data_IF_755657248817
#
_entry.id   IF_755657248817
#
_cell.length_a   1.000
_cell.length_b   1.000
_cell.length_c   1.000
_cell.angle_alpha   90.00
_cell.angle_beta   90.00
_cell.angle_gamma   90.00
#
_symmetry.space_group_name_H-M   'P 1'
#
loop_
_entity.id
_entity.type
_entity.pdbx_description
1 polymer ?
#
# COMPACT_ATOMS: atom_id res chain seq x y z
N UNK A 1 52.76 -17.03 23.35
CA UNK A 1 52.58 -15.74 22.78
C UNK A 1 52.02 -16.66 21.06
N UNK A 2 52.26 -17.53 20.71
CA UNK A 2 51.53 -18.80 20.07
C UNK A 2 50.29 -18.53 19.81
N UNK A 3 49.67 -19.35 20.85
CA UNK A 3 48.01 -20.12 20.85
C UNK A 3 47.07 -18.60 20.96
N UNK A 4 47.79 -17.64 21.64
CA UNK A 4 46.53 -16.01 21.36
C UNK A 4 46.69 -15.81 19.70
N UNK A 5 47.79 -15.59 18.96
CA UNK A 5 47.48 -15.38 17.37
C UNK A 5 46.94 -16.53 16.31
N UNK A 6 47.15 -17.91 16.93
CA UNK A 6 46.20 -18.67 16.24
C UNK A 6 44.73 -18.47 16.25
N UNK A 7 44.30 -18.44 17.79
CA UNK A 7 42.79 -17.92 18.64
C UNK A 7 42.57 -16.73 17.66
N UNK A 8 43.26 -15.34 17.54
CA UNK A 8 42.70 -14.54 16.87
C UNK A 8 42.29 -14.22 15.79
N UNK A 9 43.32 -15.07 15.05
CA UNK A 9 43.51 -15.28 13.20
C UNK A 9 42.13 -16.31 12.92
N UNK A 10 41.19 -17.59 13.65
CA UNK A 10 40.59 -18.41 13.49
C UNK A 10 39.21 -17.40 13.92
N UNK A 11 38.96 -16.77 14.82
CA UNK A 11 38.28 -15.97 15.05
C UNK A 11 37.66 -14.55 14.11
N UNK A 12 38.85 -14.26 13.50
CA UNK A 12 38.91 -13.14 11.96
C UNK A 12 38.40 -14.08 10.71
N UNK A 13 38.95 -15.19 10.56
CA UNK A 13 38.20 -15.86 9.89
C UNK A 13 37.01 -15.98 9.96
N UNK A 14 35.99 -16.97 11.06
CA UNK A 14 35.26 -17.46 10.90
C UNK A 14 33.78 -15.57 11.20
N UNK A 15 34.46 -14.32 11.58
CA UNK A 15 33.76 -13.26 11.61
C UNK A 15 33.61 -13.04 10.17
N UNK A 16 34.80 -13.18 9.11
CA UNK A 16 34.93 -12.93 7.67
C UNK A 16 33.99 -13.73 6.60
N UNK A 17 34.01 -15.13 7.26
CA UNK A 17 32.80 -15.91 6.52
C UNK A 17 31.07 -15.93 7.26
N UNK A 18 31.41 -15.39 8.01
CA UNK A 18 29.53 -15.36 8.77
C UNK A 18 29.36 -13.99 7.84
N UNK A 19 30.19 -12.50 7.75
CA UNK A 19 29.83 -11.46 6.89
C UNK A 19 29.63 -11.70 5.45
N UNK A 20 30.55 -12.58 4.99
CA UNK A 20 29.94 -12.87 3.46
C UNK A 20 28.63 -13.83 3.48
N UNK A 21 28.23 -14.55 4.60
CA UNK A 21 27.28 -15.34 4.15
C UNK A 21 25.99 -14.68 4.65
N UNK A 22 26.00 -13.36 5.52
CA UNK A 22 25.04 -11.92 5.36
C UNK A 22 25.16 -11.30 4.52
N UNK A 23 25.86 -11.51 3.73
CA UNK A 23 25.60 -10.87 1.98
C UNK A 23 24.57 -11.98 1.52
N UNK A 24 23.28 -11.62 1.68
CA UNK A 24 22.73 -11.98 0.96
C UNK A 24 22.96 -11.74 -0.19
N UNK A 25 23.09 -12.89 -1.53
CA UNK A 25 23.34 -12.21 -2.96
C UNK A 25 22.36 -11.00 -3.47
N UNK A 26 22.62 -10.05 -3.81
CA UNK A 26 22.02 -9.63 -4.63
C UNK A 26 22.05 -10.15 -5.63
N UNK A 27 20.81 -11.17 -6.33
CA UNK A 27 20.29 -11.85 -7.26
C UNK A 27 20.11 -10.84 -8.03
N UNK A 28 20.82 -10.41 -9.20
CA UNK A 28 20.59 -9.52 -10.17
C UNK A 28 19.01 -9.23 -9.95
N UNK A 29 18.40 -8.06 -10.44
CA UNK A 29 17.28 -8.09 -10.79
C UNK A 29 17.26 -8.22 -12.35
N UNK A 30 17.09 -9.77 -12.61
CA UNK A 30 16.84 -10.05 -13.82
C UNK A 30 15.77 -9.15 -14.80
N UNK A 31 15.98 -8.13 -15.74
CA UNK A 31 15.16 -7.68 -16.54
C UNK A 31 14.48 -8.80 -17.01
N UNK A 32 13.40 -9.41 -16.78
CA UNK A 32 12.73 -10.79 -17.38
C UNK A 32 11.61 -9.35 -17.70
N UNK A 33 11.41 -9.57 -19.10
CA UNK A 33 10.02 -8.58 -19.66
C UNK A 33 9.15 -9.83 -19.19
N UNK A 34 8.61 -10.77 -19.24
CA UNK A 34 7.25 -11.48 -18.93
C UNK A 34 7.42 -11.39 -17.50
N UNK A 35 8.14 -11.55 -16.49
CA UNK A 35 8.04 -11.02 -15.31
C UNK A 35 7.29 -9.80 -14.77
N UNK A 36 7.54 -8.79 -16.02
CA UNK A 36 7.37 -7.19 -15.75
C UNK A 36 5.86 -6.80 -15.90
N UNK A 37 5.79 -7.65 -17.47
CA UNK A 37 4.61 -7.92 -17.82
C UNK A 37 3.51 -8.21 -16.80
N UNK A 38 3.59 -9.72 -16.08
CA UNK A 38 2.71 -9.95 -15.41
C UNK A 38 2.89 -9.51 -13.94
N UNK A 39 3.90 -8.64 -13.16
CA UNK A 39 3.57 -7.76 -12.40
C UNK A 39 2.79 -6.79 -12.67
N UNK A 40 2.78 -6.06 -14.23
CA UNK A 40 1.78 -4.92 -14.30
C UNK A 40 0.55 -5.20 -14.53
N UNK A 41 -0.32 -6.51 -14.84
CA UNK A 41 -1.23 -7.32 -14.97
C UNK A 41 -1.73 -7.89 -13.71
N UNK A 42 -0.83 -7.89 -13.05
CA UNK A 42 -1.52 -8.18 -11.39
C UNK A 42 -1.79 -6.99 -10.76
N UNK A 43 -0.61 -5.79 -10.97
CA UNK A 43 -1.28 -4.41 -10.44
C UNK A 43 -2.97 -4.04 -11.29
N UNK A 44 -2.84 -4.06 -12.53
CA UNK A 44 -4.33 -3.43 -13.18
C UNK A 44 -5.85 -4.25 -12.32
N UNK A 45 -5.22 -5.78 -12.11
CA UNK A 45 -6.32 -6.80 -11.19
C UNK A 45 -6.48 -6.35 -10.01
N UNK A 46 -5.50 -5.69 -9.16
CA UNK A 46 -5.51 -5.55 -8.04
C UNK A 46 -6.75 -4.19 -7.90
N UNK A 47 -5.93 -2.89 -8.79
CA UNK A 47 -6.44 -1.59 -8.75
C UNK A 47 -8.22 -1.99 -8.68
N UNK A 48 -8.51 -2.73 -10.00
CA UNK A 48 -9.86 -3.25 -10.46
C UNK A 48 -10.36 -3.61 -9.48
N UNK A 49 -10.28 -4.90 -8.34
CA UNK A 49 -10.74 -5.18 -7.23
C UNK A 49 -10.77 -4.06 -6.28
N UNK A 50 -9.81 -3.55 -5.74
CA UNK A 50 -10.20 -2.38 -4.45
C UNK A 50 -11.22 -1.01 -5.32
N UNK A 51 -11.25 -0.66 -6.37
CA UNK A 51 -11.93 0.29 -7.28
C UNK A 51 -13.37 -0.09 -7.25
N UNK A 52 -13.62 -1.36 -7.58
CA UNK A 52 -15.35 -2.44 -7.23
C UNK A 52 -15.32 -2.03 -5.86
N UNK A 53 -14.26 -2.45 -4.70
CA UNK A 53 -15.10 -2.70 -3.40
C UNK A 53 -14.90 -1.19 -2.83
N UNK A 54 -14.66 -0.41 -2.76
CA UNK A 54 -15.16 1.19 -2.40
C UNK A 54 -15.88 1.65 -3.58
N UNK A 55 -16.77 1.02 -4.94
CA UNK A 55 -17.22 1.94 -5.16
C UNK A 55 -17.02 2.73 -5.80
N UNK A 56 -15.85 2.91 -6.17
CA UNK A 56 -15.07 4.54 -7.27
C UNK A 56 -14.78 4.17 -8.66
N UNK A 57 -14.34 4.34 -9.26
CA UNK A 57 -13.94 4.36 -10.71
C UNK A 57 -12.58 4.14 -10.71
N UNK A 58 -12.41 2.72 -11.45
CA UNK A 58 -11.21 2.57 -11.61
C UNK A 58 -9.84 3.66 -13.03
N UNK A 59 -8.85 3.61 -12.34
CA UNK A 59 -7.24 4.48 -12.92
C UNK A 59 -7.33 4.26 -14.34
N UNK A 60 -7.39 5.21 -15.32
CA UNK A 60 -7.40 4.72 -16.72
C UNK A 60 -5.92 4.31 -16.89
N UNK A 61 -6.17 3.34 -18.16
CA UNK A 61 -4.93 1.83 -18.30
C UNK A 61 -3.69 2.11 -18.20
N UNK A 62 -3.64 3.69 -19.23
CA UNK A 62 -2.47 4.59 -19.34
C UNK A 62 -2.11 5.72 -17.89
N UNK A 63 -2.72 5.51 -17.04
CA UNK A 63 -2.55 6.75 -15.73
C UNK A 63 -1.41 6.27 -15.26
N UNK A 64 -0.18 7.36 -15.26
CA UNK A 64 1.38 7.89 -14.95
C UNK A 64 1.39 7.13 -13.44
N UNK A 65 0.06 6.92 -12.96
CA UNK A 65 0.21 6.72 -11.08
C UNK A 65 -1.16 6.40 -10.60
N UNK A 66 -1.65 5.32 -11.10
CA UNK A 66 -2.60 4.46 -10.81
C UNK A 66 -3.16 4.38 -9.96
N UNK A 67 -2.07 4.09 -8.74
CA UNK A 67 -2.42 3.83 -7.44
C UNK A 67 -2.82 5.27 -6.72
N UNK A 68 -2.43 5.89 -7.26
CA UNK A 68 -2.40 7.89 -6.50
C UNK A 68 -3.75 8.12 -6.96
N UNK A 69 -3.94 7.91 -7.93
CA UNK A 69 -5.75 8.49 -8.58
C UNK A 69 -6.53 7.03 -7.92
N UNK A 70 -6.47 5.98 -7.68
CA UNK A 70 -7.44 5.17 -6.82
C UNK A 70 -7.71 5.98 -5.65
N UNK A 71 -6.42 5.86 -4.75
CA UNK A 71 -6.53 6.26 -3.03
C UNK A 71 -7.32 7.95 -2.91
N UNK A 72 -6.61 8.80 -4.41
CA UNK A 72 -7.51 9.97 -4.09
C UNK A 72 -9.01 9.99 -4.54
N UNK A 73 -9.42 8.45 -5.62
CA UNK A 73 -11.19 8.82 -5.80
C UNK A 73 -11.52 8.22 -4.49
N UNK A 74 -10.88 6.82 -3.88
CA UNK A 74 -11.42 6.80 -2.74
C UNK A 74 -11.42 7.84 -1.15
N UNK A 75 -10.41 8.83 -1.10
CA UNK A 75 -10.69 9.61 0.10
C UNK A 75 -12.40 10.79 -0.54
N UNK A 76 -11.80 11.36 -2.05
CA UNK A 76 -13.17 11.66 -2.32
C UNK A 76 -14.32 11.23 -2.39
N UNK A 77 -14.40 9.94 -2.01
CA UNK A 77 -15.94 9.24 -2.06
C UNK A 77 -16.16 9.19 -0.44
N UNK A 78 -15.57 8.65 0.21
CA UNK A 78 -15.28 8.67 1.51
C UNK A 78 -15.79 10.06 2.49
N UNK A 79 -14.92 11.69 1.80
CA UNK A 79 -15.78 12.52 2.13
C UNK A 79 -17.31 13.01 1.72
N UNK A 80 -17.50 12.50 0.21
CA UNK A 80 -18.56 12.87 0.20
C UNK A 80 -19.81 11.68 1.04
N UNK A 81 -19.17 10.73 1.25
CA UNK A 81 -20.56 9.95 2.05
C UNK A 81 -20.63 10.25 3.51
N UNK A 82 -19.50 11.02 4.08
CA UNK A 82 -19.38 11.74 5.43
C UNK A 82 -20.61 13.11 5.41
N UNK A 83 -20.06 14.13 4.13
CA UNK A 83 -21.34 15.15 3.98
C UNK A 83 -22.70 14.77 3.87
N UNK A 84 -22.78 13.54 2.54
CA UNK A 84 -24.35 13.24 2.57
C UNK A 84 -24.64 12.55 3.95
N UNK A 85 -23.95 11.72 4.54
CA UNK A 85 -24.29 11.53 6.14
C UNK A 85 -25.12 13.13 7.37
N UNK A 86 -23.27 13.71 6.92
CA UNK A 86 -24.05 15.11 7.72
C UNK A 86 -25.18 15.82 7.59
N UNK A 87 -25.59 15.56 6.34
CA UNK A 87 -26.29 16.75 5.75
C UNK A 87 -28.16 15.84 6.08
N UNK A 88 -28.38 14.52 6.07
CA UNK A 88 -29.02 13.76 6.00
C UNK A 88 -29.36 13.66 8.19
N UNK A 89 -28.11 14.06 8.89
CA UNK A 89 -28.43 14.07 10.18
C UNK A 89 -28.81 15.72 10.44
N UNK A 90 -28.04 16.47 9.64
CA UNK A 90 -29.11 18.17 9.94
C UNK A 90 -30.48 18.06 9.50
N UNK A 91 -30.85 17.42 8.24
CA UNK A 91 -32.46 17.62 7.85
C UNK A 91 -33.08 16.50 8.81
N UNK A 92 -32.68 15.71 9.32
CA UNK A 92 -33.30 14.63 10.62
C UNK A 92 -33.16 15.19 12.17
N UNK A 93 -32.59 16.41 12.01
CA UNK A 93 -32.58 17.14 13.55
C UNK A 93 -33.87 18.55 13.29
N UNK A 94 -33.26 18.91 12.03
CA UNK A 94 -34.55 19.92 11.45
C UNK A 94 -35.80 19.51 11.92
N UNK A 95 -36.16 18.56 11.26
CA UNK A 95 -37.69 17.62 11.14
C UNK A 95 -38.27 17.75 12.62
N UNK A 96 -37.33 16.78 13.48
CA UNK A 96 -37.49 16.60 14.43
C UNK A 96 -37.87 17.75 15.94
N UNK A 97 -37.12 19.06 15.24
CA UNK A 97 -37.47 20.05 15.47
C UNK A 97 -38.69 21.00 15.81
N UNK A 98 -39.06 21.13 14.25
CA UNK A 98 -40.56 21.67 13.79
C UNK A 98 -41.48 20.77 14.43
N UNK A 99 -41.49 19.90 14.73
CA UNK A 99 -42.58 18.50 15.23
C UNK A 99 -42.98 18.65 16.76
N UNK A 100 -41.79 19.42 17.32
CA UNK A 100 -41.93 20.12 18.93
C UNK A 100 -42.44 21.29 19.45
N UNK A 101 -42.35 22.40 18.08
CA UNK A 101 -42.96 23.57 18.07
C UNK A 101 -44.20 23.43 18.28
N UNK A 102 -45.41 22.60 17.13
CA UNK A 102 -46.61 22.76 16.84
C UNK A 102 -47.17 22.06 17.48
N UNK A 103 -47.20 21.30 18.92
CA UNK A 103 -48.14 20.38 20.06
C UNK A 103 -48.36 21.30 20.86
#
# INVERSE_FOLDING_TARGET
>A
MILTKTVALTLIVALAVFVAAQRRPRRGRGNNPEAQALKKEIRKNIIAKIAIQYGVSTPAPNDTNPTQTLVQAIRLKQLQDIVNSTAAEAANATASTSTAESA
#
